data_IF_767550036886
#
_entry.id   IF_767550036886
#
_cell.length_a   1.000
_cell.length_b   1.000
_cell.length_c   1.000
_cell.angle_alpha   90.00
_cell.angle_beta   90.00
_cell.angle_gamma   90.00
#
_symmetry.space_group_name_H-M   'P 1'
#
loop_
_entity.id
_entity.type
_entity.pdbx_description
1 polymer ?
#
# COMPACT_ATOMS: atom_id res chain seq x y z
N UNK A 1 -23.18 -15.18 -39.34
CA UNK A 1 -22.53 -14.74 -38.09
C UNK A 1 -23.68 -15.09 -36.98
N UNK A 2 -23.28 -16.00 -35.94
CA UNK A 2 -24.67 -16.76 -35.17
C UNK A 2 -24.23 -15.49 -34.19
N UNK A 3 -26.02 -15.58 -33.63
CA UNK A 3 -26.50 -14.73 -32.49
C UNK A 3 -25.88 -14.74 -31.29
N UNK A 4 -25.37 -16.34 -30.96
CA UNK A 4 -25.05 -16.46 -29.88
C UNK A 4 -23.29 -15.68 -29.53
N UNK A 5 -22.62 -15.29 -29.97
CA UNK A 5 -21.37 -14.06 -29.80
C UNK A 5 -22.19 -12.77 -29.36
N UNK A 6 -23.32 -12.68 -29.31
CA UNK A 6 -23.84 -11.62 -28.51
C UNK A 6 -24.12 -11.57 -27.27
N UNK A 7 -24.26 -13.31 -27.01
CA UNK A 7 -24.79 -13.11 -25.63
C UNK A 7 -23.66 -13.75 -24.49
N UNK A 8 -22.48 -13.30 -25.02
CA UNK A 8 -21.25 -13.92 -24.33
C UNK A 8 -20.07 -12.57 -23.54
N UNK A 9 -20.97 -11.47 -24.01
CA UNK A 9 -20.27 -10.12 -24.18
C UNK A 9 -20.19 -9.38 -22.60
N UNK A 10 -21.26 -10.09 -21.69
CA UNK A 10 -21.80 -9.91 -20.08
C UNK A 10 -20.30 -10.01 -19.43
N UNK A 11 -19.25 -9.19 -19.24
CA UNK A 11 -18.66 -8.76 -18.02
C UNK A 11 -18.45 -7.33 -18.45
N UNK A 12 -19.43 -6.36 -17.48
CA UNK A 12 -19.25 -5.05 -17.72
C UNK A 12 -17.98 -4.09 -17.72
N UNK A 13 -17.00 -5.08 -17.42
CA UNK A 13 -15.72 -4.52 -16.51
C UNK A 13 -14.41 -4.84 -17.87
N UNK A 14 -13.63 -4.21 -18.20
CA UNK A 14 -12.66 -4.77 -18.75
C UNK A 14 -11.66 -5.53 -17.90
N UNK A 15 -11.01 -6.97 -18.46
CA UNK A 15 -9.95 -7.59 -17.63
C UNK A 15 -8.92 -6.45 -17.05
N UNK A 16 -8.56 -5.40 -17.51
CA UNK A 16 -7.97 -4.35 -16.64
C UNK A 16 -7.93 -3.41 -15.73
N UNK A 17 -9.21 -3.34 -15.79
CA UNK A 17 -10.30 -2.37 -15.01
C UNK A 17 -10.39 -3.13 -13.60
N UNK A 18 -10.95 -4.42 -13.91
CA UNK A 18 -10.95 -5.38 -12.96
C UNK A 18 -9.79 -5.71 -12.26
N UNK A 19 -8.75 -5.91 -12.83
CA UNK A 19 -7.44 -6.44 -12.01
C UNK A 19 -6.66 -4.75 -11.43
N UNK A 20 -7.20 -3.91 -11.81
CA UNK A 20 -6.71 -2.42 -11.34
C UNK A 20 -7.41 -2.11 -10.09
N UNK A 21 -9.11 -2.82 -9.81
CA UNK A 21 -9.87 -2.00 -8.81
C UNK A 21 -9.42 -3.61 -7.64
N UNK A 22 -9.92 -4.53 -7.91
CA UNK A 22 -9.30 -5.84 -7.26
C UNK A 22 -7.92 -5.54 -6.42
N UNK A 23 -6.98 -4.71 -7.46
CA UNK A 23 -5.75 -4.82 -6.44
C UNK A 23 -5.73 -3.37 -5.91
N UNK A 24 -6.75 -2.40 -5.87
CA UNK A 24 -6.71 -1.42 -5.47
C UNK A 24 -7.31 -1.84 -4.17
N UNK A 25 -8.87 -2.32 -3.85
CA UNK A 25 -8.95 -2.66 -2.67
C UNK A 25 -8.04 -3.41 -1.97
N UNK A 26 -7.40 -4.26 -2.48
CA UNK A 26 -6.20 -4.82 -2.00
C UNK A 26 -5.36 -4.33 -1.64
N UNK A 27 -4.64 -3.08 -1.93
CA UNK A 27 -3.81 -2.22 -1.41
C UNK A 27 -4.29 -1.27 -0.06
N UNK A 28 -5.44 -1.05 -0.31
CA UNK A 28 -6.66 -0.57 1.29
C UNK A 28 -6.29 -1.82 1.86
N UNK A 29 -6.94 -2.90 1.94
CA UNK A 29 -6.70 -3.93 2.88
C UNK A 29 -5.20 -4.20 3.14
N UNK A 30 -4.60 -4.46 2.42
CA UNK A 30 -2.42 -4.48 3.18
C UNK A 30 -2.48 -3.23 3.86
N UNK A 31 -2.71 -1.59 3.49
CA UNK A 31 -2.19 -0.82 4.24
C UNK A 31 -2.96 -0.70 6.02
N UNK A 32 -4.50 -0.88 5.77
CA UNK A 32 -5.13 -1.48 7.48
C UNK A 32 -4.03 -2.01 8.08
N UNK A 33 -4.07 -3.75 7.15
CA UNK A 33 -3.11 -4.43 8.16
C UNK A 33 -1.76 -3.96 8.72
N UNK A 34 -1.12 -3.36 7.81
CA UNK A 34 0.08 -3.04 7.52
C UNK A 34 0.03 -1.69 8.93
N UNK A 35 -0.77 -0.68 9.02
CA UNK A 35 -0.78 0.31 9.95
C UNK A 35 -1.59 -0.49 11.78
N UNK A 36 -2.13 -2.15 11.90
CA UNK A 36 -2.61 -2.37 12.80
C UNK A 36 -1.52 -3.13 13.16
N UNK A 37 -0.66 -3.92 12.40
CA UNK A 37 0.83 -4.06 12.85
C UNK A 37 1.51 -3.24 13.58
N UNK A 38 1.87 -2.08 12.83
CA UNK A 38 2.39 -0.80 13.57
C UNK A 38 2.33 -0.23 14.59
N UNK A 39 0.94 -0.44 14.87
CA UNK A 39 0.06 0.23 16.51
C UNK A 39 1.19 -1.01 16.85
N UNK A 40 1.28 -2.01 17.63
CA UNK A 40 2.02 -3.42 18.16
C UNK A 40 3.51 -3.72 18.15
N UNK A 41 4.22 -2.98 16.76
CA UNK A 41 5.38 -3.21 16.73
C UNK A 41 5.90 -2.07 16.63
N UNK A 42 7.00 -1.56 17.16
CA UNK A 42 7.64 -0.24 17.27
C UNK A 42 8.14 -0.50 15.70
N UNK A 43 7.87 0.54 14.80
CA UNK A 43 8.47 0.78 13.91
C UNK A 43 9.78 2.14 13.88
N UNK A 44 9.65 2.42 14.52
CA UNK A 44 9.98 4.02 14.43
C UNK A 44 9.74 4.25 16.28
N UNK A 45 11.17 5.37 16.34
CA UNK A 45 11.51 6.34 17.39
C UNK A 45 9.95 6.84 18.11
N UNK A 46 9.43 6.59 19.19
CA UNK A 46 8.69 6.92 19.65
C UNK A 46 8.19 8.69 19.28
N UNK A 47 9.58 9.37 19.70
CA UNK A 47 9.90 10.99 19.21
C UNK A 47 10.33 11.51 17.71
N UNK A 48 9.62 10.38 17.10
CA UNK A 48 9.70 10.25 15.30
C UNK A 48 8.34 10.88 14.95
N UNK A 49 8.21 11.66 14.32
CA UNK A 49 6.85 11.94 13.65
C UNK A 49 7.17 11.29 11.83
N UNK A 50 6.60 10.61 11.59
CA UNK A 50 6.34 9.60 10.43
C UNK A 50 6.41 10.31 9.30
N UNK A 51 7.70 9.73 8.01
CA UNK A 51 7.37 10.61 7.02
C UNK A 51 6.20 11.40 6.49
N UNK A 52 5.09 10.91 6.64
CA UNK A 52 3.58 11.54 5.97
C UNK A 52 3.21 12.67 7.24
N UNK A 53 3.70 12.37 8.07
CA UNK A 53 3.49 13.59 8.78
C UNK A 53 4.50 14.79 8.18
N UNK A 54 5.41 14.65 7.93
CA UNK A 54 6.03 15.13 7.45
C UNK A 54 5.64 16.19 6.39
N UNK A 55 5.54 15.45 5.01
CA UNK A 55 4.91 15.80 4.51
C UNK A 55 3.46 16.43 4.30
N UNK A 56 2.66 16.39 5.38
CA UNK A 56 1.11 17.15 5.61
C UNK A 56 1.87 18.32 6.46
N UNK A 57 3.17 18.57 7.15
CA UNK A 57 3.49 19.08 7.87
C UNK A 57 3.70 20.43 7.24
N UNK A 58 4.11 19.74 5.84
CA UNK A 58 5.15 20.86 5.23
C UNK A 58 3.63 21.41 4.20
N UNK A 59 2.94 20.77 3.88
CA UNK A 59 1.87 21.22 3.05
C UNK A 59 1.16 22.09 3.75
N UNK A 60 0.44 21.53 5.03
CA UNK A 60 -0.28 22.65 5.77
C UNK A 60 0.47 24.11 6.29
N UNK A 61 1.78 24.01 6.35
CA UNK A 61 2.29 25.32 7.00
C UNK A 61 2.65 26.13 5.52
N UNK A 62 2.45 25.37 4.54
CA UNK A 62 2.71 26.04 3.22
C UNK A 62 1.19 26.67 2.81
N UNK A 63 0.15 26.45 2.99
CA UNK A 63 -1.04 26.68 2.72
C UNK A 63 -1.95 27.75 4.11
N UNK A 64 -1.73 27.22 5.46
CA UNK A 64 -2.60 27.60 6.56
C UNK A 64 -1.35 28.47 7.49
N UNK A 65 0.46 28.62 7.54
CA UNK A 65 1.17 28.86 8.24
C UNK A 65 1.15 28.26 9.47
N UNK A 66 0.45 27.02 9.45
CA UNK A 66 0.83 26.22 10.89
C UNK A 66 0.89 24.67 10.43
N UNK A 67 1.37 24.20 11.18
CA UNK A 67 1.81 22.04 10.97
C UNK A 67 0.37 21.93 11.66
N UNK A 68 0.26 20.72 11.06
CA UNK A 68 -1.04 19.86 11.34
C UNK A 68 -0.78 19.78 13.12
N UNK A 69 -2.17 20.03 13.90
CA UNK A 69 -2.55 19.53 15.13
C UNK A 69 -1.98 18.33 15.77
N UNK A 70 -1.33 18.33 16.48
CA UNK A 70 -1.24 16.61 17.13
C UNK A 70 -2.08 15.54 17.24
N UNK A 71 -3.28 16.06 17.59
CA UNK A 71 -4.33 15.39 18.05
C UNK A 71 -5.52 14.73 16.71
N UNK A 72 -4.57 15.56 15.45
CA UNK A 72 -5.32 15.14 13.86
C UNK A 72 -4.33 13.81 13.27
N UNK A 73 -2.71 13.89 14.21
CA UNK A 73 -1.49 12.88 13.39
C UNK A 73 -2.01 11.54 12.80
N UNK A 74 -2.74 10.79 13.49
CA UNK A 74 -3.45 9.30 13.13
C UNK A 74 -4.49 9.63 11.73
N UNK A 75 -5.05 11.00 11.87
CA UNK A 75 -5.88 10.91 10.77
C UNK A 75 -5.39 11.22 9.73
N UNK A 76 -4.71 12.10 9.25
CA UNK A 76 -3.58 12.90 9.00
C UNK A 76 -1.94 11.74 8.07
N UNK A 77 -1.83 10.59 8.77
CA UNK A 77 -1.11 9.72 8.55
C UNK A 77 -2.06 8.64 7.48
N UNK A 78 -3.49 8.28 7.67
CA UNK A 78 -3.97 7.75 7.17
C UNK A 78 -4.57 8.44 5.83
N UNK A 79 -4.90 9.75 5.79
CA UNK A 79 -5.13 10.33 4.81
C UNK A 79 -3.41 10.04 3.29
N UNK A 80 -3.04 9.94 3.83
CA UNK A 80 -1.32 9.55 3.10
C UNK A 80 -1.37 8.54 2.64
N UNK A 81 -1.44 7.57 3.66
CA UNK A 81 -1.03 5.86 3.84
C UNK A 81 -2.75 5.23 2.82
N UNK A 82 -3.80 5.58 2.92
CA UNK A 82 -4.62 5.02 1.87
C UNK A 82 -4.52 5.13 0.49
N UNK A 83 -4.23 6.41 -0.01
CA UNK A 83 -4.05 6.66 -1.59
C UNK A 83 -2.59 6.11 -2.05
N UNK A 84 -1.54 5.98 -0.98
CA UNK A 84 -0.67 5.48 -1.87
C UNK A 84 -0.77 3.55 -1.49
N UNK A 85 -1.47 3.66 -0.73
CA UNK A 85 -1.73 1.89 -0.54
C UNK A 85 -2.24 1.14 -1.51
N UNK A 86 -3.82 1.96 -2.12
CA UNK A 86 -4.07 1.69 -2.86
C UNK A 86 -3.84 2.11 -4.50
N UNK A 87 -2.60 3.17 -4.50
CA UNK A 87 -2.45 3.54 -5.80
C UNK A 87 -1.26 1.83 -6.26
N UNK A 88 -0.40 1.43 -5.48
CA UNK A 88 0.59 0.76 -5.30
C UNK A 88 -0.11 -0.59 -5.37
N UNK A 89 -1.32 -0.98 -4.98
CA UNK A 89 -2.02 -2.22 -4.90
C UNK A 89 -3.00 -2.35 -6.25
N UNK A 90 -2.86 -0.95 -6.84
CA UNK A 90 -3.60 -0.95 -8.02
C UNK A 90 -2.74 -1.24 -9.49
N UNK A 91 -1.75 -0.88 -8.99
CA UNK A 91 -0.31 -0.96 -9.94
C UNK A 91 0.29 -2.35 -10.30
N UNK A 92 -0.27 -3.06 -8.88
CA UNK A 92 0.45 -4.49 -8.79
C UNK A 92 -0.84 -4.88 -9.31
N UNK A 93 -2.12 -5.02 -9.04
CA UNK A 93 -3.49 -6.05 -9.76
C UNK A 93 -2.86 -5.84 -11.19
N UNK A 94 -2.57 -4.15 -11.83
CA UNK A 94 -2.60 -4.21 -13.15
C UNK A 94 -1.49 -5.21 -13.62
N UNK A 95 -0.49 -5.21 -13.18
CA UNK A 95 0.90 -6.02 -13.21
C UNK A 95 0.43 -7.82 -13.06
N UNK A 96 -0.85 -7.86 -12.23
CA UNK A 96 -0.83 -9.76 -12.52
C UNK A 96 -1.95 -10.07 -13.35
N UNK A 97 -2.35 -8.42 -13.97
CA UNK A 97 -3.97 -8.68 -14.98
C UNK A 97 -4.03 -10.03 -15.25
N UNK A 98 -2.91 -10.78 -16.26
CA UNK A 98 -2.65 -11.67 -17.14
C UNK A 98 -2.43 -13.65 -16.44
N UNK A 99 -2.33 -12.96 -14.93
CA UNK A 99 -1.97 -14.24 -14.38
C UNK A 99 -2.70 -14.26 -12.70
N UNK A 100 -4.08 -15.31 -12.77
CA UNK A 100 -5.34 -15.93 -12.06
C UNK A 100 -4.75 -16.75 -10.99
N UNK A 101 -3.62 -17.07 -11.07
CA UNK A 101 -3.42 -17.97 -9.71
C UNK A 101 -2.72 -17.55 -8.30
N UNK A 102 -3.40 -17.50 -7.09
CA UNK A 102 -3.13 -17.16 -6.04
C UNK A 102 -0.90 -17.51 -5.86
N UNK A 103 -0.62 -16.34 -5.62
CA UNK A 103 0.65 -16.93 -5.53
C UNK A 103 1.37 -15.61 -4.48
N UNK A 104 1.08 -15.87 -2.71
CA UNK A 104 0.98 -15.12 -1.91
C UNK A 104 3.02 -14.74 -1.91
N UNK A 105 3.74 -15.49 -2.63
CA UNK A 105 5.59 -15.34 -2.61
C UNK A 105 5.73 -13.64 -3.26
N UNK A 106 4.78 -13.73 -4.50
CA UNK A 106 4.57 -12.40 -5.14
C UNK A 106 4.32 -11.02 -4.33
N UNK A 107 3.51 -11.51 -3.30
CA UNK A 107 2.94 -10.89 -2.56
C UNK A 107 4.23 -10.49 -1.10
N UNK A 108 4.80 -11.36 -1.11
CA UNK A 108 6.16 -11.17 0.15
C UNK A 108 6.78 -10.01 -1.00
N UNK A 109 7.37 -10.55 -2.22
CA UNK A 109 8.29 -9.66 -3.36
C UNK A 109 7.68 -8.38 -3.56
N UNK A 110 6.25 -8.35 -3.46
CA UNK A 110 5.84 -6.82 -3.66
C UNK A 110 5.83 -5.82 -2.33
N UNK A 111 5.51 -6.32 -0.97
CA UNK A 111 6.18 -5.87 0.17
C UNK A 111 6.96 -5.39 -0.18
N UNK A 112 8.09 -6.27 0.29
CA UNK A 112 9.83 -5.88 0.58
C UNK A 112 10.61 -4.57 -0.31
N UNK A 113 10.13 -5.24 -1.75
CA UNK A 113 10.16 -4.27 -2.83
C UNK A 113 9.95 -2.70 -2.71
N UNK A 114 8.36 -2.89 -2.06
CA UNK A 114 8.13 -1.60 -1.43
C UNK A 114 8.36 -1.05 -0.33
N UNK A 115 9.00 -1.64 0.68
CA UNK A 115 10.25 -1.31 2.08
C UNK A 115 10.96 -0.92 1.27
N UNK A 116 12.08 -1.46 0.72
CA UNK A 116 13.10 -1.01 -0.05
C UNK A 116 13.68 0.43 -0.72
N UNK A 117 12.17 0.14 -2.36
CA UNK A 117 12.31 1.37 -2.58
C UNK A 117 11.62 3.35 -1.86
N UNK A 118 11.12 2.08 -0.73
CA UNK A 118 10.38 3.58 0.26
C UNK A 118 11.66 4.20 1.35
N UNK A 119 11.47 2.73 2.16
CA UNK A 119 12.34 3.62 3.70
C UNK A 119 13.64 3.33 3.57
N UNK A 120 14.06 2.28 2.31
CA UNK A 120 16.05 1.85 2.19
C UNK A 120 16.54 2.94 1.38
N UNK A 121 15.56 4.17 0.78
CA UNK A 121 15.76 4.78 -0.48
C UNK A 121 15.43 5.95 -0.51
N UNK A 122 13.97 6.05 -1.01
CA UNK A 122 13.05 7.55 -1.26
C UNK A 122 12.99 8.25 -0.53
N UNK A 123 12.51 7.85 0.93
CA UNK A 123 12.57 8.30 1.77
C UNK A 123 13.56 9.23 2.65
N UNK A 124 14.57 8.24 2.93
CA UNK A 124 15.67 9.11 3.26
C UNK A 124 16.59 10.17 2.57
N UNK A 125 16.63 9.28 0.85
CA UNK A 125 16.53 10.72 0.28
C UNK A 125 15.94 12.32 0.22
N UNK A 126 15.20 11.85 0.50
CA UNK A 126 13.87 13.25 0.51
C UNK A 126 14.16 14.02 1.70
N UNK A 127 14.89 13.50 3.08
CA UNK A 127 15.13 13.83 4.27
C UNK A 127 13.80 13.49 4.95
N UNK A 128 12.89 12.89 4.76
CA UNK A 128 11.23 12.38 5.32
C UNK A 128 11.72 11.45 6.55
N UNK A 129 12.97 10.36 5.98
CA UNK A 129 13.30 9.21 7.43
C UNK A 129 14.68 9.45 7.63
N UNK A 130 15.30 8.71 8.74
CA UNK A 130 16.68 8.83 9.01
C UNK A 130 17.11 8.28 8.00
N UNK A 131 18.55 7.97 7.70
CA UNK A 131 19.17 6.93 7.08
C UNK A 131 18.89 5.33 7.27
N UNK A 132 19.39 4.69 6.92
CA UNK A 132 18.76 3.03 7.10
C UNK A 132 19.78 2.82 8.46
N UNK A 133 20.78 3.26 7.92
CA UNK A 133 22.27 2.79 8.92
C UNK A 133 22.12 3.64 10.24
N UNK A 134 21.42 4.26 10.69
CA UNK A 134 21.15 5.05 11.72
C UNK A 134 19.85 4.50 12.56
N UNK A 135 19.08 3.71 11.97
CA UNK A 135 17.56 2.79 12.25
C UNK A 135 18.09 1.55 13.29
N UNK A 136 18.09 1.68 14.42
CA UNK A 136 17.57 -0.06 14.64
C UNK A 136 17.73 -1.31 14.15
N UNK A 137 18.39 -2.05 13.55
CA UNK A 137 17.68 -3.34 13.16
C UNK A 137 16.65 -4.15 13.40
N UNK A 138 15.92 -3.52 14.69
CA UNK A 138 15.26 -4.48 15.17
C UNK A 138 13.86 -4.03 14.37
N UNK A 139 13.89 -2.25 14.06
CA UNK A 139 13.00 -1.77 14.17
C UNK A 139 12.78 -1.90 12.05
N UNK A 140 13.59 -1.85 11.37
CA UNK A 140 13.92 -2.37 10.39
C UNK A 140 13.01 -3.56 9.76
N UNK A 141 13.61 -4.42 10.92
CA UNK A 141 12.86 -5.92 10.36
C UNK A 141 11.36 -5.56 10.74
N UNK A 142 10.92 -4.99 11.74
CA UNK A 142 9.93 -4.45 12.09
C UNK A 142 8.90 -3.96 11.13
N UNK A 143 9.46 -2.95 10.39
CA UNK A 143 8.55 -2.10 9.16
C UNK A 143 9.00 -3.25 8.11
N UNK A 144 9.96 -3.85 7.41
CA UNK A 144 9.88 -4.54 6.53
C UNK A 144 8.58 -5.92 6.68
N UNK A 145 8.42 -6.50 7.79
CA UNK A 145 7.29 -7.01 8.64
C UNK A 145 5.98 -6.49 8.47
N UNK A 146 6.13 -5.33 8.44
CA UNK A 146 4.57 -4.71 8.20
C UNK A 146 4.05 -4.50 6.75
N UNK A 147 5.28 -4.22 6.26
CA UNK A 147 5.10 -4.35 4.63
C UNK A 147 5.10 -5.68 3.58
N UNK A 148 5.80 -6.75 4.20
CA UNK A 148 5.53 -8.24 3.92
C UNK A 148 4.01 -8.53 4.24
N UNK A 149 3.59 -8.25 5.19
CA UNK A 149 1.70 -8.36 5.61
C UNK A 149 1.20 -7.44 4.94
N UNK A 150 1.43 -6.20 4.46
CA UNK A 150 0.64 -5.57 3.10
C UNK A 150 0.67 -6.17 1.79
N UNK A 151 1.43 -6.28 1.60
CA UNK A 151 1.72 -7.29 0.11
C UNK A 151 1.35 -8.71 0.07
N UNK A 152 1.68 -9.33 1.25
CA UNK A 152 0.72 -10.37 1.40
C UNK A 152 -0.57 -10.19 1.39
N UNK A 153 -0.97 -9.52 2.09
CA UNK A 153 -2.68 -9.05 1.87
C UNK A 153 -3.11 -8.50 0.68
N UNK A 154 -2.64 -7.79 -0.04
CA UNK A 154 -2.73 -7.14 -1.36
C UNK A 154 -3.14 -8.69 -2.50
N UNK A 155 -2.08 -9.45 -2.10
CA UNK A 155 -2.32 -10.49 -3.18
C UNK A 155 -3.44 -11.88 -3.06
N UNK A 156 -3.80 -11.84 -1.65
CA UNK A 156 -4.93 -12.55 -1.23
C UNK A 156 -6.34 -11.33 -1.46
N UNK A 157 -6.57 -10.62 -1.46
CA UNK A 157 -7.34 -9.47 -1.35
C UNK A 157 -8.21 -9.43 -2.69
N UNK A 158 -7.13 -9.30 -3.52
CA UNK A 158 -7.05 -9.19 -5.22
C UNK A 158 -7.53 -10.27 -5.86
N UNK A 159 -6.79 -11.37 -5.40
CA UNK A 159 -7.16 -12.55 -6.06
C UNK A 159 -8.35 -13.63 -5.51
N UNK A 160 -9.23 -12.98 -4.17
CA UNK A 160 -10.79 -13.39 -4.27
C UNK A 160 -11.39 -12.42 -4.50
N UNK A 161 -10.98 -11.47 -4.71
CA UNK A 161 -12.53 -10.63 -5.70
C UNK A 161 -12.16 -10.77 -6.66
N UNK A 162 -10.86 -10.79 -7.18
CA UNK A 162 -10.78 -11.39 -8.95
C UNK A 162 -11.65 -12.87 -8.97
N UNK A 163 -11.68 -13.32 -7.97
CA UNK A 163 -12.36 -15.26 -8.24
C UNK A 163 -13.99 -14.50 -8.16
N UNK A 164 -14.54 -13.61 -7.39
CA UNK A 164 -15.47 -13.52 -7.25
C UNK A 164 -16.12 -12.45 -8.47
N UNK A 165 -15.51 -11.83 -9.10
CA UNK A 165 -15.59 -11.25 -10.32
C UNK A 165 -15.62 -12.08 -11.46
N UNK A 166 -15.69 -13.46 -11.73
CA UNK A 166 -15.18 -14.10 -12.58
C UNK A 166 -16.44 -15.03 -12.35
N UNK A 167 -16.99 -15.30 -11.14
CA UNK A 167 -18.08 -16.86 -10.82
C UNK A 167 -19.23 -15.93 -10.95
#
# INVERSE_FOLDING_TARGET
>A
MSMSNFLTSDSYMSKTSRSLITGFVGGLAGTAVKSLIEQFLPVRKVEQRSAQIKIVDDLSTKITGTPISTQNEAMAEQLVNLPVGGSLGAAYGYGKKDRLGLRPMDGVIFGATTWASTHETSLPILGLEPKPTDVPIRMQMNELFAHVAFGVTTELVRHYLEKQFRD
#
